data_IF_796648256939
#
_entry.id   IF_796648256939
#
_cell.length_a   1.000
_cell.length_b   1.000
_cell.length_c   1.000
_cell.angle_alpha   90.00
_cell.angle_beta   90.00
_cell.angle_gamma   90.00
#
_symmetry.space_group_name_H-M   'P 1'
#
loop_
_entity.id
_entity.type
_entity.pdbx_description
1 polymer ?
#
# COMPACT_ATOMS: atom_id res chain seq x y z
N UNK A 1 -5.04 9.95 5.80
CA UNK A 1 -5.00 9.62 7.19
C UNK A 1 -3.74 10.52 7.90
N UNK A 2 -4.58 11.56 9.02
CA UNK A 2 -3.20 12.04 9.61
C UNK A 2 -2.85 11.56 11.02
N UNK A 3 -1.63 11.96 11.28
CA UNK A 3 -0.69 11.86 12.86
C UNK A 3 -1.75 11.76 13.99
N UNK A 4 -2.67 12.28 13.92
CA UNK A 4 -3.51 12.10 15.07
C UNK A 4 -4.09 11.07 15.56
N UNK A 5 -4.69 10.52 14.38
CA UNK A 5 -5.36 8.95 14.09
C UNK A 5 -4.49 8.04 14.38
N UNK A 6 -2.95 8.40 13.96
CA UNK A 6 -2.11 7.64 14.28
C UNK A 6 -1.63 6.90 15.99
N UNK A 7 -1.46 8.07 16.29
CA UNK A 7 -1.19 8.37 17.99
C UNK A 7 -2.31 7.50 18.60
N UNK A 8 -3.66 7.64 18.20
CA UNK A 8 -4.64 7.03 18.68
C UNK A 8 -4.44 5.48 18.86
N UNK A 9 -3.94 4.73 17.57
CA UNK A 9 -3.75 3.40 17.66
C UNK A 9 -2.62 3.03 18.85
N UNK A 10 -2.00 3.67 19.30
CA UNK A 10 -1.17 3.64 20.37
C UNK A 10 -1.19 2.92 21.95
N UNK A 11 -2.72 3.10 21.67
CA UNK A 11 -3.68 2.10 22.99
C UNK A 11 -3.94 0.67 22.62
N UNK A 12 -3.41 0.17 21.47
CA UNK A 12 -3.77 -1.03 20.97
C UNK A 12 -2.62 -2.08 20.72
N UNK A 13 -2.43 -3.05 20.69
CA UNK A 13 -1.15 -4.15 20.67
C UNK A 13 -0.76 -4.13 19.38
N UNK A 14 -1.32 -3.38 18.29
CA UNK A 14 -0.80 -3.58 17.17
C UNK A 14 -1.28 -2.35 16.32
N UNK A 15 -0.68 -1.90 15.59
CA UNK A 15 -1.02 -0.71 14.39
C UNK A 15 -1.68 -1.41 13.03
N UNK A 16 -2.46 -0.74 12.59
CA UNK A 16 -3.47 -0.80 11.30
C UNK A 16 -3.89 0.26 10.65
N UNK A 17 -3.42 0.45 8.96
CA UNK A 17 -3.02 1.31 7.88
C UNK A 17 -4.24 1.23 7.09
N UNK A 18 -4.56 1.86 6.24
CA UNK A 18 -5.16 1.81 4.98
C UNK A 18 -5.27 2.67 4.10
N UNK A 19 -5.13 2.16 2.51
CA UNK A 19 -4.53 2.33 1.50
C UNK A 19 -5.06 1.78 0.51
N UNK A 20 -5.00 3.17 -0.56
CA UNK A 20 -5.66 2.93 -1.70
C UNK A 20 -5.08 3.73 -3.18
N UNK A 21 -4.68 2.46 -4.22
CA UNK A 21 -4.37 2.84 -5.27
C UNK A 21 -5.44 3.18 -6.28
N UNK A 22 -6.00 4.58 -5.87
CA UNK A 22 -7.17 5.54 -6.32
C UNK A 22 -7.10 6.67 -6.38
N UNK A 23 -7.38 7.49 -7.57
CA UNK A 23 -7.50 8.77 -8.09
C UNK A 23 -8.69 8.73 -8.55
N UNK A 24 -10.42 8.67 -7.90
CA UNK A 24 -11.20 8.77 -8.61
C UNK A 24 -12.30 9.26 -8.15
N UNK A 25 -13.36 9.71 -9.20
CA UNK A 25 -15.05 10.02 -9.07
C UNK A 25 -15.80 9.11 -9.39
N UNK A 26 -16.21 8.54 -8.67
CA UNK A 26 -17.17 7.61 -9.16
C UNK A 26 -18.51 7.26 -8.32
N UNK A 27 -19.55 8.11 -9.05
CA UNK A 27 -20.62 8.44 -8.64
C UNK A 27 -21.79 7.67 -9.69
N UNK A 28 -23.11 8.23 -9.16
CA UNK A 28 -24.37 7.28 -10.68
C UNK A 28 -24.20 7.90 -11.66
N UNK A 29 -23.42 9.20 -12.14
CA UNK A 29 -23.20 10.09 -13.61
C UNK A 29 -21.96 10.49 -13.64
N UNK A 30 -21.09 10.14 -13.15
CA UNK A 30 -19.94 10.58 -13.12
C UNK A 30 -18.79 9.37 -12.84
N UNK A 31 -18.14 9.16 -13.89
CA UNK A 31 -17.27 7.64 -13.77
C UNK A 31 -15.91 8.16 -14.51
N UNK A 32 -15.63 9.10 -13.57
CA UNK A 32 -13.79 9.29 -13.64
C UNK A 32 -13.01 8.51 -12.60
N UNK A 33 -12.00 7.78 -13.02
CA UNK A 33 -10.70 6.81 -12.39
C UNK A 33 -9.83 6.86 -12.99
N UNK A 34 -8.45 7.10 -12.33
CA UNK A 34 -6.92 7.17 -12.50
C UNK A 34 -6.86 5.49 -12.90
N UNK A 35 -6.00 5.79 -14.25
CA UNK A 35 -6.24 4.10 -15.15
C UNK A 35 -4.79 4.51 -15.13
N UNK A 36 -3.48 4.29 -13.98
CA UNK A 36 -2.29 4.85 -14.29
C UNK A 36 -1.57 3.20 -13.40
N UNK A 37 -0.53 2.57 -14.35
CA UNK A 37 -0.01 1.87 -13.65
C UNK A 37 1.18 1.95 -12.65
N UNK A 38 1.32 1.75 -11.39
CA UNK A 38 2.12 1.88 -10.29
C UNK A 38 3.73 1.59 -10.80
N UNK A 39 3.73 1.09 -11.44
CA UNK A 39 5.20 1.31 -12.31
C UNK A 39 5.80 2.18 -13.13
N UNK A 40 4.40 3.10 -13.61
CA UNK A 40 4.70 4.53 -14.59
C UNK A 40 5.34 6.02 -13.80
N UNK A 41 4.73 5.94 -12.57
CA UNK A 41 4.83 7.06 -11.44
C UNK A 41 6.32 6.58 -10.50
N UNK A 42 6.80 7.77 -10.33
CA UNK A 42 8.06 7.72 -9.53
C UNK A 42 7.67 7.76 -7.75
N UNK A 43 6.62 8.76 -7.38
CA UNK A 43 6.55 7.88 -6.26
C UNK A 43 5.02 7.59 -5.82
N UNK A 44 4.99 6.34 -5.04
CA UNK A 44 3.95 5.62 -4.43
C UNK A 44 3.65 5.61 -3.18
N UNK A 45 3.17 7.11 -3.00
CA UNK A 45 2.65 7.50 -1.87
C UNK A 45 1.78 6.96 -1.61
N UNK A 46 0.32 7.13 -2.64
CA UNK A 46 -1.16 6.66 -2.15
C UNK A 46 -1.39 5.17 -1.89
N UNK A 47 -0.50 4.63 -1.87
CA UNK A 47 0.26 3.22 -1.58
C UNK A 47 0.84 2.83 -0.75
N UNK A 48 1.61 2.76 -0.75
CA UNK A 48 2.82 1.83 -0.17
C UNK A 48 3.57 2.94 0.95
N UNK A 49 3.43 4.54 0.88
CA UNK A 49 3.96 5.63 1.37
C UNK A 49 2.93 5.53 2.33
N UNK A 50 1.35 5.69 2.07
CA UNK A 50 0.35 6.34 3.06
C UNK A 50 0.49 4.77 4.16
N UNK A 51 0.90 3.78 3.62
CA UNK A 51 0.97 2.16 4.57
C UNK A 51 2.04 2.81 5.38
N UNK A 52 3.18 3.10 5.22
CA UNK A 52 4.64 2.98 6.18
C UNK A 52 4.26 4.34 6.91
N UNK A 53 3.41 5.82 6.31
CA UNK A 53 2.70 7.02 7.36
C UNK A 53 2.14 5.82 8.71
N UNK A 54 0.93 5.17 8.31
CA UNK A 54 0.35 4.15 8.84
C UNK A 54 1.31 3.45 10.19
N UNK A 55 2.39 3.24 9.92
CA UNK A 55 3.03 2.01 10.51
C UNK A 55 3.83 2.98 11.58
N UNK A 56 3.64 2.73 12.99
CA UNK A 56 4.78 3.36 13.83
C UNK A 56 5.81 1.84 14.40
N UNK A 57 6.91 2.67 14.35
CA UNK A 57 7.87 1.49 14.44
C UNK A 57 7.91 0.33 15.25
N UNK A 58 7.79 0.87 16.48
CA UNK A 58 7.84 0.19 17.89
C UNK A 58 6.92 -0.94 18.14
N UNK A 59 5.53 -0.70 17.54
CA UNK A 59 4.32 -1.77 16.43
C UNK A 59 4.47 -2.60 15.75
N UNK A 60 4.10 -3.72 15.79
CA UNK A 60 3.56 -4.46 14.65
C UNK A 60 2.31 -3.68 14.63
N UNK A 61 2.55 -3.93 12.96
CA UNK A 61 1.86 -3.00 11.84
C UNK A 61 0.96 -4.11 10.94
N UNK A 62 -0.35 -4.00 11.19
CA UNK A 62 -0.85 -4.87 9.64
C UNK A 62 -1.48 -3.92 8.99
N UNK A 63 -1.80 -4.41 7.39
CA UNK A 63 -2.78 -3.68 6.74
C UNK A 63 -4.19 -4.03 6.76
N UNK A 64 -5.43 -3.94 7.41
CA UNK A 64 -6.41 -4.63 7.10
C UNK A 64 -7.66 -4.07 5.85
N UNK A 65 -6.66 -3.49 4.88
CA UNK A 65 -7.49 -2.69 4.19
C UNK A 65 -6.46 -2.12 2.73
N UNK A 66 -7.02 -2.66 1.98
CA UNK A 66 -6.22 -2.00 0.99
C UNK A 66 -6.44 -2.61 -0.63
N UNK A 67 -6.64 -1.43 -1.80
CA UNK A 67 -6.77 -2.01 -3.26
C UNK A 67 -6.44 -1.09 -4.08
N UNK A 68 -6.04 -1.77 -5.89
CA UNK A 68 -6.29 -0.84 -6.84
C UNK A 68 -7.32 -1.25 -7.51
N UNK A 69 -8.38 -0.83 -7.55
CA UNK A 69 -9.96 -1.40 -7.71
C UNK A 69 -10.07 -1.39 -9.78
N UNK A 70 -11.49 -2.28 -9.63
CA UNK A 70 -11.82 -1.91 -10.95
C UNK A 70 -12.68 -0.82 -11.15
N UNK A 71 -12.10 0.26 -12.66
CA UNK A 71 -11.60 -0.54 -13.55
C UNK A 71 -10.56 -0.18 -13.99
N UNK A 72 -9.37 -0.39 -13.15
CA UNK A 72 -7.99 0.24 -13.66
C UNK A 72 -7.77 -1.32 -14.47
N UNK A 73 -6.89 -0.83 -15.76
CA UNK A 73 -6.73 -1.95 -16.30
C UNK A 73 -5.32 -2.59 -15.66
N UNK A 74 -4.78 -1.67 -15.08
CA UNK A 74 -2.98 -2.23 -14.59
C UNK A 74 -2.71 -2.39 -12.77
N UNK A 75 -4.49 -3.20 -12.34
CA UNK A 75 -4.51 -3.45 -11.09
C UNK A 75 -3.97 -5.11 -11.14
N UNK A 76 -4.01 -6.03 -11.79
CA UNK A 76 -2.82 -6.94 -11.87
C UNK A 76 -1.90 -6.81 -11.07
N UNK A 77 -0.67 -5.67 -11.26
CA UNK A 77 0.40 -5.32 -10.82
C UNK A 77 0.06 -5.24 -8.82
N UNK A 78 -1.07 -4.90 -8.32
CA UNK A 78 -1.07 -4.80 -6.91
C UNK A 78 -1.10 -5.98 -6.32
N UNK A 79 -1.54 -7.05 -6.37
CA UNK A 79 -1.55 -8.38 -5.27
C UNK A 79 0.15 -8.90 -4.60
N UNK A 80 1.00 -9.01 -5.81
CA UNK A 80 2.47 -9.29 -5.71
C UNK A 80 2.99 -8.29 -5.54
N UNK A 81 3.02 -6.86 -6.18
CA UNK A 81 3.53 -5.94 -5.23
C UNK A 81 3.30 -5.79 -4.10
N UNK A 82 2.12 -5.66 -3.58
CA UNK A 82 2.24 -5.80 -1.92
C UNK A 82 2.27 -6.76 -0.89
N UNK A 83 2.50 -7.87 -1.84
CA UNK A 83 2.85 -9.28 -1.01
C UNK A 83 4.38 -8.97 -0.88
N UNK A 84 5.15 -8.52 -1.50
CA UNK A 84 6.53 -8.42 -1.88
C UNK A 84 7.09 -7.37 -0.94
N UNK A 85 6.57 -6.31 -0.64
CA UNK A 85 6.78 -4.64 -0.37
C UNK A 85 5.96 -5.11 1.30
N UNK A 86 4.86 -5.61 1.67
CA UNK A 86 4.48 -6.04 2.63
C UNK A 86 5.84 -7.49 3.50
N UNK A 87 6.27 -8.39 3.26
CA UNK A 87 6.90 -8.88 3.25
C UNK A 87 8.34 -8.47 3.53
N UNK A 88 8.82 -7.25 2.55
CA UNK A 88 10.48 -6.75 2.51
C UNK A 88 10.13 -5.53 4.22
N UNK A 89 8.96 -4.86 4.15
CA UNK A 89 8.81 -4.04 5.10
C UNK A 89 8.52 -5.22 6.59
N UNK A 90 8.19 -6.24 6.46
CA UNK A 90 8.10 -7.23 7.77
C UNK A 90 6.68 -6.89 8.37
N UNK A 91 5.82 -6.24 7.61
CA UNK A 91 4.43 -6.08 8.14
C UNK A 91 3.89 -7.27 8.53
N UNK A 92 2.93 -7.86 9.91
CA UNK A 92 2.58 -8.71 9.97
C UNK A 92 1.28 -9.39 8.83
N UNK A 93 0.66 -8.20 8.10
CA UNK A 93 -0.22 -8.66 6.79
C UNK A 93 -0.23 -8.07 5.86
N UNK A 94 -0.95 -8.24 4.90
CA UNK A 94 -1.53 -7.04 4.29
C UNK A 94 -2.82 -8.18 3.28
N UNK A 95 -4.21 -7.24 3.68
CA UNK A 95 -5.83 -7.89 3.97
C UNK A 95 -5.99 -6.91 2.58
N UNK A 96 -6.68 -7.82 1.40
CA UNK A 96 -7.48 -7.31 0.08
C UNK A 96 -8.31 -6.53 0.85
N UNK A 97 -8.95 -5.41 0.46
CA UNK A 97 -10.29 -4.96 0.07
C UNK A 97 -10.82 -5.00 -1.34
N UNK A 98 -12.53 -5.99 -1.69
CA UNK A 98 -12.66 -7.33 -0.87
C UNK A 98 -12.97 -8.21 -1.42
N UNK A 99 -13.56 -9.09 -0.97
CA UNK A 99 -13.51 -10.70 -1.38
C UNK A 99 -14.73 -10.41 -2.22
N UNK A 100 -16.02 -10.68 -1.71
CA UNK A 100 -17.10 -9.53 -2.22
C UNK A 100 -18.13 -8.90 -1.25
N UNK A 101 -18.73 -8.42 -1.64
CA UNK A 101 -19.98 -7.81 -1.34
C UNK A 101 -21.44 -8.09 -1.14
N UNK A 102 -21.14 -9.28 -1.84
CA UNK A 102 -22.66 -10.30 -1.83
C UNK A 102 -22.37 -11.63 -2.08
N UNK A 103 -23.69 -12.42 -1.19
CA UNK A 103 -23.41 -13.75 -1.80
C UNK A 103 -23.55 -14.02 -2.92
N UNK A 104 -24.78 -13.03 -3.71
CA UNK A 104 -24.94 -13.20 -4.99
C UNK A 104 -24.13 -13.67 -6.21
N UNK A 105 -23.39 -14.85 -6.18
CA UNK A 105 -22.49 -15.30 -7.46
C UNK A 105 -23.16 -15.34 -8.96
N UNK A 106 -24.43 -15.04 -9.09
CA UNK A 106 -24.74 -14.90 -10.72
C UNK A 106 -24.84 -13.52 -11.28
N UNK A 107 -23.86 -13.02 -10.93
CA UNK A 107 -23.02 -11.45 -11.66
C UNK A 107 -22.53 -12.01 -12.42
N UNK A 108 -22.95 -11.14 -14.27
CA UNK A 108 -22.06 -10.82 -14.77
C UNK A 108 -21.34 -10.11 -15.36
N UNK A 109 -21.51 -8.54 -14.39
CA UNK A 109 -20.31 -7.32 -14.64
C UNK A 109 -19.31 -7.51 -13.92
N UNK A 110 -18.06 -7.78 -13.84
CA UNK A 110 -17.32 -7.26 -12.72
C UNK A 110 -17.18 -6.28 -12.10
N UNK A 111 -17.38 -5.34 -11.47
CA UNK A 111 -17.32 -3.82 -10.36
C UNK A 111 -19.15 -3.99 -10.11
N UNK A 112 -20.03 -4.39 -10.81
CA UNK A 112 -21.12 -4.17 -9.99
C UNK A 112 -22.17 -5.54 -9.47
N UNK A 113 -21.98 -5.78 -7.98
CA UNK A 113 -22.39 -6.73 -7.47
C UNK A 113 -23.75 -5.89 -6.80
N UNK A 114 -24.10 -4.76 -6.66
CA UNK A 114 -24.82 -3.86 -6.14
C UNK A 114 -25.13 -3.06 -6.65
N UNK A 115 -26.78 -2.29 -5.85
CA UNK A 115 -27.04 -1.16 -6.59
C UNK A 115 -26.60 -0.25 -5.59
N UNK A 116 -26.17 1.22 -5.94
CA UNK A 116 -25.67 1.65 -4.82
C UNK A 116 -26.55 2.31 -3.51
N UNK A 117 -27.87 2.42 -4.28
CA UNK A 117 -29.02 2.96 -3.42
C UNK A 117 -29.06 1.67 -2.21
N UNK A 118 -28.54 0.51 -1.96
CA UNK A 118 -28.52 -0.70 -1.01
C UNK A 118 -27.01 -0.38 0.20
N UNK A 119 -26.33 0.72 -0.12
CA UNK A 119 -25.59 0.42 0.52
C UNK A 119 -25.23 2.36 0.76
N UNK A 120 -25.96 3.12 1.37
CA UNK A 120 -25.72 4.39 1.37
C UNK A 120 -25.99 5.54 0.62
N UNK A 121 -25.97 5.05 -0.73
CA UNK A 121 -26.48 5.59 -2.06
C UNK A 121 -24.78 6.19 -2.57
N UNK A 122 -24.17 5.21 -2.39
CA UNK A 122 -22.44 5.18 -2.20
C UNK A 122 -21.97 4.85 -4.02
N UNK A 123 -21.78 5.32 -4.79
CA UNK A 123 -22.20 4.51 -6.20
C UNK A 123 -20.89 3.58 -6.95
N UNK A 124 -19.23 4.25 -5.51
CA UNK A 124 -18.25 2.78 -5.45
C UNK A 124 -18.30 1.63 -4.97
N UNK A 125 -19.95 1.96 -4.30
CA UNK A 125 -19.74 0.56 -3.42
C UNK A 125 -20.68 -0.56 -4.38
N UNK A 126 -20.65 -0.53 -5.42
CA UNK A 126 -22.01 -0.87 -6.11
C UNK A 126 -20.64 -2.56 -6.35
N UNK A 127 -19.65 -2.42 -6.24
CA UNK A 127 -18.96 -3.59 -6.13
C UNK A 127 -17.05 -3.27 -6.94
N UNK A 128 -16.82 -2.40 -7.23
CA UNK A 128 -15.71 -2.18 -8.02
C UNK A 128 -14.66 -2.49 -7.05
N UNK A 129 -14.43 -2.81 -5.82
CA UNK A 129 -13.69 -3.77 -5.18
C UNK A 129 -13.55 -4.90 -4.66
N UNK A 130 -14.43 -5.84 -5.40
CA UNK A 130 -14.60 -7.24 -5.61
C UNK A 130 -13.84 -7.85 -6.42
N UNK A 131 -13.00 -8.97 -6.14
CA UNK A 131 -12.46 -9.83 -6.45
C UNK A 131 -12.35 -10.67 -6.21
N UNK A 132 -13.28 -11.42 -5.70
CA UNK A 132 -13.54 -13.11 -6.06
C UNK A 132 -14.15 -13.25 -7.84
N UNK A 133 -14.73 -11.98 -8.25
CA UNK A 133 -14.95 -12.64 -9.78
C UNK A 133 -13.60 -11.45 -10.76
N UNK A 134 -12.91 -10.94 -10.46
CA UNK A 134 -11.69 -10.09 -10.90
C UNK A 134 -10.49 -11.04 -11.46
N UNK A 135 -10.80 -11.37 -12.68
CA UNK A 135 -10.06 -11.88 -13.47
C UNK A 135 -8.26 -11.56 -13.55
N UNK A 136 -8.18 -10.53 -13.63
CA UNK A 136 -6.66 -9.45 -13.24
C UNK A 136 -6.08 -9.99 -11.87
N UNK A 137 -7.19 -10.22 -11.16
CA UNK A 137 -6.35 -9.96 -9.26
C UNK A 137 -6.26 -11.87 -8.77
N UNK A 138 -7.89 -12.54 -9.12
CA UNK A 138 -8.16 -13.81 -8.37
C UNK A 138 -7.09 -14.71 -8.52
N UNK A 139 -6.18 -14.66 -9.62
CA UNK A 139 -5.19 -15.84 -10.07
C UNK A 139 -3.63 -15.32 -9.60
N UNK A 140 -3.64 -14.47 -9.11
CA UNK A 140 -2.50 -14.07 -8.34
C UNK A 140 -2.80 -14.14 -6.80
N UNK A 141 -3.69 -14.67 -6.03
CA UNK A 141 -3.68 -14.54 -4.34
C UNK A 141 -2.73 -15.74 -3.98
N UNK A 142 -2.85 -16.86 -4.88
CA UNK A 142 -2.28 -18.39 -4.63
C UNK A 142 -0.59 -18.11 -4.26
N UNK A 143 -0.18 -16.56 -5.20
CA UNK A 143 1.55 -16.35 -5.71
C UNK A 143 1.90 -14.97 -4.56
N UNK A 144 0.59 -14.19 -4.37
CA UNK A 144 1.17 -13.44 -3.50
C UNK A 144 1.44 -13.52 -2.05
N UNK A 145 0.39 -14.88 -1.60
CA UNK A 145 -0.01 -15.54 -0.56
C UNK A 145 1.50 -16.35 -0.11
N UNK A 146 2.19 -17.09 -0.87
CA UNK A 146 2.93 -17.82 -0.74
C UNK A 146 4.31 -17.38 -0.98
N UNK A 147 4.57 -16.00 -1.47
CA UNK A 147 5.42 -15.21 -1.27
C UNK A 147 5.72 -14.36 0.05
N UNK A 148 4.48 -13.99 0.47
CA UNK A 148 4.41 -13.07 1.64
C UNK A 148 4.82 -14.12 2.77
N UNK A 149 3.66 -15.13 2.89
CA UNK A 149 4.04 -16.36 4.13
C UNK A 149 5.11 -17.50 4.02
N UNK A 150 6.18 -17.44 2.86
CA UNK A 150 7.46 -18.05 3.20
C UNK A 150 8.17 -16.89 2.95
N UNK A 151 8.16 -15.54 2.96
CA UNK A 151 8.93 -13.94 3.31
C UNK A 151 10.11 -14.51 2.01
N UNK A 152 9.37 -14.84 0.87
CA UNK A 152 10.34 -14.99 -0.22
C UNK A 152 11.56 -13.37 -0.54
N UNK A 153 10.95 -12.55 -0.11
CA UNK A 153 11.76 -11.16 -0.05
C UNK A 153 12.32 -10.97 1.01
N UNK A 154 13.56 -10.82 0.97
CA UNK A 154 13.94 -10.47 2.45
C UNK A 154 13.50 -9.31 3.14
N UNK A 155 13.79 -9.34 4.57
CA UNK A 155 13.71 -7.67 5.18
C UNK A 155 14.60 -6.57 4.66
N UNK A 156 14.08 -5.47 4.52
CA UNK A 156 15.02 -4.46 4.25
C UNK A 156 16.46 -4.54 5.37
N UNK A 157 17.41 -3.47 4.65
CA UNK A 157 18.53 -3.59 5.90
C UNK A 157 18.85 -2.52 6.50
N UNK A 158 18.04 -1.23 6.29
CA UNK A 158 17.65 -0.52 7.00
C UNK A 158 16.68 0.42 7.70
N UNK A 159 16.55 0.44 8.68
CA UNK A 159 15.22 1.28 8.89
C UNK A 159 15.15 2.50 9.48
N UNK A 160 14.47 3.13 8.62
CA UNK A 160 14.30 4.68 8.37
C UNK A 160 12.97 5.21 9.35
N UNK A 161 13.28 5.80 10.03
CA UNK A 161 12.10 6.93 11.03
C UNK A 161 11.83 8.01 11.28
N UNK A 162 10.50 8.06 10.30
CA UNK A 162 10.16 9.56 10.04
C UNK A 162 9.58 9.87 11.70
N UNK A 163 10.44 11.23 12.04
CA UNK A 163 10.15 12.54 13.20
C UNK A 163 8.63 12.99 13.37
N UNK A 164 7.58 12.22 13.55
CA UNK A 164 6.22 13.12 14.11
C UNK A 164 6.85 14.51 15.26
N UNK A 165 6.34 15.55 14.62
CA UNK A 165 6.06 16.75 15.43
C UNK A 165 4.93 17.31 15.46
N UNK A 166 4.34 17.17 14.48
CA UNK A 166 2.54 17.86 13.91
C UNK A 166 2.00 16.52 13.72
N UNK A 167 0.61 16.74 14.84
CA UNK A 167 -0.18 16.34 14.95
C UNK A 167 -1.45 15.93 13.49
N UNK A 168 -1.15 17.13 12.67
CA UNK A 168 -1.99 17.46 11.24
C UNK A 168 -1.10 16.89 10.02
N UNK A 169 0.06 16.15 10.31
CA UNK A 169 1.29 15.55 9.25
C UNK A 169 0.10 14.38 8.81
N UNK A 170 0.57 14.31 7.04
CA UNK A 170 -0.44 13.37 6.72
C UNK A 170 0.78 12.48 5.88
N UNK A 171 0.69 12.00 5.12
CA UNK A 171 1.80 10.99 4.08
C UNK A 171 2.26 11.68 2.93
N UNK A 172 1.24 12.58 2.47
CA UNK A 172 1.87 13.29 1.05
C UNK A 172 2.82 14.58 1.37
N UNK A 173 2.67 14.82 2.71
CA UNK A 173 3.72 15.72 3.17
C UNK A 173 5.39 15.38 3.36
N UNK A 174 5.46 14.02 3.59
CA UNK A 174 6.66 13.40 3.59
C UNK A 174 7.17 13.38 2.10
N UNK A 175 8.19 13.96 1.63
CA UNK A 175 8.76 13.11 0.58
C UNK A 175 9.34 12.78 0.34
N UNK A 176 8.93 11.95 -0.85
CA UNK A 176 8.95 10.58 -1.30
C UNK A 176 8.98 9.57 -0.42
N UNK A 177 7.76 9.16 0.56
CA UNK A 177 7.68 8.50 1.55
C UNK A 177 7.50 7.34 0.47
N UNK A 178 6.86 6.71 -0.70
CA UNK A 178 6.56 6.08 -1.02
C UNK A 178 8.38 5.34 -1.82
N UNK A 179 8.86 5.77 -2.08
CA UNK A 179 10.14 5.75 -2.50
C UNK A 179 11.21 5.27 -1.36
N UNK A 180 11.09 6.03 -0.37
CA UNK A 180 11.74 5.52 1.16
C UNK A 180 11.11 3.95 1.91
N UNK A 181 9.83 3.45 1.27
CA UNK A 181 9.02 2.31 1.34
C UNK A 181 9.32 0.97 0.53
N UNK A 182 9.96 1.47 -0.72
CA UNK A 182 10.74 0.36 -1.24
C UNK A 182 12.16 0.23 -1.33
N UNK A 183 12.58 1.32 -0.93
CA UNK A 183 14.23 1.50 -0.31
C UNK A 183 14.67 0.67 0.97
N UNK A 184 14.12 0.92 1.77
CA UNK A 184 14.21 0.81 3.34
C UNK A 184 13.40 0.44 3.69
N UNK A 185 13.09 -0.34 5.34
CA UNK A 185 12.55 -0.43 5.92
C UNK A 185 11.80 1.36 6.57
N UNK A 186 10.45 1.14 6.61
CA UNK A 186 9.81 2.55 6.88
C UNK A 186 8.58 3.00 7.80
N UNK A 187 8.58 3.55 8.53
CA UNK A 187 7.27 3.86 9.53
C UNK A 187 7.58 5.80 10.15
N UNK A 188 6.77 5.94 10.95
CA UNK A 188 6.84 7.06 12.01
C UNK A 188 6.52 7.08 13.28
N UNK A 189 7.37 7.64 13.96
CA UNK A 189 7.42 7.83 15.53
C UNK A 189 7.24 8.94 16.12
N UNK A 190 6.90 8.98 17.42
CA UNK A 190 6.62 10.08 18.16
C UNK A 190 7.81 10.15 18.95
N UNK A 191 8.03 11.66 19.15
CA UNK A 191 8.60 12.10 20.22
C UNK A 191 8.35 11.55 21.53
N UNK A 192 9.53 10.91 21.83
CA UNK A 192 9.36 10.58 23.59
C UNK A 192 8.87 9.19 23.60
N UNK A 193 8.46 8.46 22.03
CA UNK A 193 8.10 6.74 21.73
C UNK A 193 10.35 6.19 21.99
N UNK A 194 9.75 5.19 21.22
CA UNK A 194 11.11 3.92 21.12
C UNK A 194 11.69 4.51 19.94
N UNK A 195 12.80 5.65 20.42
CA UNK A 195 13.71 6.13 19.00
C UNK A 195 14.82 4.92 18.69
N UNK A 196 15.09 4.11 19.28
CA UNK A 196 16.10 2.97 19.35
C UNK A 196 16.11 2.19 17.96
N UNK A 197 15.27 2.29 17.48
CA UNK A 197 14.24 1.06 16.73
C UNK A 197 14.86 1.54 15.02
N UNK A 198 15.34 2.86 15.10
CA UNK A 198 15.27 3.78 13.83
C UNK A 198 17.47 3.44 13.46
N UNK A 199 17.83 2.87 12.06
CA UNK A 199 19.27 3.19 11.91
C UNK A 199 19.10 4.17 11.58
N UNK A 200 18.47 5.00 10.76
CA UNK A 200 18.19 6.88 10.26
C UNK A 200 16.76 7.12 10.87
N UNK A 201 17.20 8.25 11.49
CA UNK A 201 15.98 9.32 11.76
C UNK A 201 16.03 10.30 10.76
N UNK A 202 15.39 11.14 10.45
CA UNK A 202 14.67 11.79 9.88
C UNK A 202 13.74 12.61 9.93
N UNK A 203 13.37 14.34 9.67
CA UNK A 203 12.26 15.11 10.07
C UNK A 203 11.77 14.50 9.12
N UNK A 204 10.36 15.16 8.88
CA UNK A 204 9.35 14.69 8.16
C UNK A 204 9.53 15.16 6.43
N UNK A 205 9.77 16.31 6.63
CA UNK A 205 10.29 17.73 5.39
C UNK A 205 11.86 16.86 5.23
N UNK A 206 12.29 16.41 5.22
CA UNK A 206 13.76 15.89 4.91
C UNK A 206 13.63 14.78 3.52
N UNK A 207 14.26 15.03 2.68
CA UNK A 207 14.15 14.50 1.00
C UNK A 207 15.92 13.25 1.45
N UNK A 208 15.69 12.46 1.46
CA UNK A 208 16.18 11.74 1.62
C UNK A 208 16.32 10.33 0.33
N UNK A 209 15.72 10.10 -0.27
CA UNK A 209 15.48 9.77 -1.53
C UNK A 209 15.39 10.27 -3.03
N UNK A 210 16.15 10.48 -4.07
CA UNK A 210 15.85 11.40 -4.94
C UNK A 210 14.62 9.93 -6.52
N UNK A 211 13.87 11.18 -7.41
CA UNK A 211 13.72 10.27 -8.66
C UNK A 211 14.37 10.93 -9.63
N UNK A 212 15.47 11.33 -9.45
CA UNK A 212 16.22 11.74 -10.78
C UNK A 212 16.94 10.20 -11.16
N UNK A 213 16.98 8.89 -10.45
CA UNK A 213 17.50 7.82 -11.46
C UNK A 213 16.09 7.15 -12.17
N UNK A 214 15.21 7.59 -12.38
CA UNK A 214 14.50 6.78 -13.31
C UNK A 214 13.89 5.30 -12.54
N UNK A 215 14.13 5.00 -11.47
CA UNK A 215 13.91 4.13 -11.33
C UNK A 215 13.99 4.15 -9.01
N UNK A 216 14.08 2.64 -8.65
CA UNK A 216 14.21 2.49 -7.22
C UNK A 216 14.54 1.34 -7.10
N UNK A 217 15.50 0.90 -6.44
CA UNK A 217 16.19 -0.32 -5.64
C UNK A 217 16.18 -0.39 -4.35
N UNK A 218 15.55 -1.62 -4.22
CA UNK A 218 15.50 -1.82 -2.32
C UNK A 218 17.23 -1.76 -2.14
N UNK A 219 17.58 -1.53 -0.79
CA UNK A 219 18.55 -2.05 0.31
C UNK A 219 18.68 -3.31 -0.21
N UNK A 220 18.02 -4.46 -0.05
CA UNK A 220 18.11 -5.84 -0.44
C UNK A 220 18.59 -6.06 -1.99
N UNK A 221 18.15 -5.11 -3.01
CA UNK A 221 18.47 -5.44 -4.21
C UNK A 221 17.50 -6.93 -5.08
N UNK A 222 16.86 -7.03 -3.95
CA UNK A 222 15.32 -7.66 -4.57
C UNK A 222 14.01 -7.33 -5.08
N UNK A 223 13.95 -6.25 -4.71
CA UNK A 223 12.48 -5.48 -4.67
C UNK A 223 13.03 -3.98 -5.95
N UNK A 224 13.10 -3.83 -7.23
CA UNK A 224 12.92 -2.73 -7.84
C UNK A 224 11.90 -2.51 -8.35
N UNK A 225 11.66 -1.43 -9.10
CA UNK A 225 10.81 -0.43 -9.76
C UNK A 225 11.29 0.54 -10.92
N UNK A 226 10.86 0.67 -11.87
CA UNK A 226 11.64 1.59 -13.06
C UNK A 226 10.03 2.46 -13.96
N UNK A 227 10.23 3.37 -13.67
CA UNK A 227 8.79 4.60 -14.06
C UNK A 227 9.30 4.54 -15.66
N UNK A 228 10.45 4.91 -16.00
CA UNK A 228 11.33 5.09 -17.16
C UNK A 228 11.03 3.57 -18.35
N UNK A 229 11.24 2.55 -17.25
CA UNK A 229 10.93 1.30 -18.24
C UNK A 229 9.61 1.08 -18.35
N UNK A 230 8.76 1.27 -17.33
CA UNK A 230 7.50 1.25 -16.64
C UNK A 230 7.34 -0.92 -16.51
N UNK A 231 8.62 -1.29 -15.54
CA UNK A 231 8.52 -2.57 -15.10
C UNK A 231 8.62 -2.49 -13.77
N UNK A 232 8.29 -3.85 -13.25
CA UNK A 232 8.92 -4.24 -11.69
C UNK A 232 9.18 -5.54 -11.34
N UNK A 233 10.79 -5.25 -10.43
CA UNK A 233 10.93 -6.57 -10.28
C UNK A 233 11.19 -7.24 -9.22
N UNK A 234 11.44 -8.56 -8.80
CA UNK A 234 11.06 -9.15 -7.93
C UNK A 234 12.01 -10.35 -7.90
N UNK A 235 14.07 -9.92 -7.76
CA UNK A 235 14.24 -11.19 -8.18
C UNK A 235 14.97 -11.72 -6.11
N UNK A 236 13.82 -12.61 -5.90
CA UNK A 236 14.47 -13.32 -4.86
C UNK A 236 14.42 -14.68 -5.28
N UNK A 237 15.25 -15.51 -4.03
CA UNK A 237 15.19 -16.65 -4.60
C UNK A 237 14.20 -17.70 -3.48
N UNK A 238 13.14 -18.32 -3.92
CA UNK A 238 12.38 -18.95 -3.29
C UNK A 238 12.58 -19.62 -1.89
N UNK A 239 11.99 -19.59 -1.15
CA UNK A 239 12.70 -20.16 0.40
C UNK A 239 11.55 -20.87 0.76
#
# INVERSE_FOLDING_TARGET
>A
VNASNRRAQLVTDFTDGHAYWCGWKWEEYTKIFNNTPMVSIANNTLLVGELSFCRVLDKPFIVSEWDDPWPNEWRAESPIFMAAVGSFQEWGGVIMHTYSYSPNMELKVVGKEFSSNTIGGVSYREGVFATWNDPAKIGLFYHAALLFRRKDADPAKEVVGVEVDDMKLVSSDIPNLGLITEKHKAGIYFKGGTESICDKRIRWNEKIVEENEGKVVSDTGQLQRSWDKRIGIIDSKRK
#
